data_IF_158417076352
#
_entry.id   IF_158417076352
#
_cell.length_a   1.000
_cell.length_b   1.000
_cell.length_c   1.000
_cell.angle_alpha   90.00
_cell.angle_beta   90.00
_cell.angle_gamma   90.00
#
_symmetry.space_group_name_H-M   'P 1'
#
loop_
_entity.id
_entity.type
_entity.pdbx_description
1 polymer ?
#
# COMPACT_ATOMS: atom_id res chain seq x y z
N UNK A 1 41.86 -10.64 -12.23
CA UNK A 1 40.96 -9.84 -11.48
C UNK A 1 39.92 -8.95 -11.83
N UNK A 2 38.41 -8.91 -11.81
CA UNK A 2 37.55 -8.29 -12.63
C UNK A 2 37.77 -7.11 -11.93
N UNK A 3 37.72 -5.93 -12.84
CA UNK A 3 37.70 -4.32 -11.87
C UNK A 3 36.17 -4.60 -11.65
N UNK A 4 36.10 -3.96 -10.75
CA UNK A 4 34.57 -3.18 -9.52
C UNK A 4 34.74 -2.28 -9.72
N UNK A 5 33.50 -1.88 -10.17
CA UNK A 5 33.43 -0.33 -9.95
C UNK A 5 31.95 0.36 -9.31
N UNK A 6 31.39 -1.10 -8.49
CA UNK A 6 30.30 -0.84 -7.95
C UNK A 6 30.61 -0.27 -5.98
N UNK A 7 30.09 0.84 -6.18
CA UNK A 7 30.69 1.53 -4.56
C UNK A 7 29.57 0.74 -3.82
N UNK A 8 28.95 -0.37 -3.72
CA UNK A 8 27.68 -0.71 -2.13
C UNK A 8 28.22 -2.27 -2.39
N UNK A 9 27.39 -2.80 -1.08
CA UNK A 9 27.81 -4.12 -0.66
C UNK A 9 26.59 -4.24 -0.59
N UNK A 10 26.29 -5.68 -0.67
CA UNK A 10 24.90 -6.39 -0.17
C UNK A 10 24.13 -5.92 1.30
N UNK A 11 25.29 -5.16 2.39
CA UNK A 11 24.39 -4.92 3.53
C UNK A 11 23.96 -2.70 3.87
N UNK A 12 24.58 -2.75 2.91
CA UNK A 12 24.14 -1.01 2.20
C UNK A 12 23.13 -1.12 1.39
N UNK A 13 22.56 -2.29 0.19
CA UNK A 13 21.30 -2.26 0.20
C UNK A 13 20.31 -2.89 0.84
N UNK A 14 20.72 -3.40 2.39
CA UNK A 14 19.63 -4.04 2.91
C UNK A 14 19.18 -3.03 4.16
N UNK A 15 20.02 -1.82 4.28
CA UNK A 15 19.93 -0.71 5.48
C UNK A 15 18.74 -0.08 5.00
N UNK A 16 18.13 0.37 4.07
CA UNK A 16 16.51 1.48 3.92
C UNK A 16 15.49 0.58 3.32
N UNK A 17 15.25 -0.43 3.56
CA UNK A 17 14.27 -1.83 3.81
C UNK A 17 13.02 -0.69 4.21
N UNK A 18 13.38 -0.78 5.81
CA UNK A 18 11.81 -0.03 7.13
C UNK A 18 11.87 1.31 6.30
N UNK A 19 12.21 2.09 5.39
CA UNK A 19 12.10 3.01 5.18
C UNK A 19 11.15 3.19 4.30
N UNK A 20 11.03 2.26 3.17
CA UNK A 20 10.15 2.23 2.04
C UNK A 20 8.32 1.86 2.55
N UNK A 21 7.78 2.57 1.99
CA UNK A 21 6.63 2.87 2.07
C UNK A 21 5.93 1.31 1.83
N UNK A 22 5.71 0.50 0.86
CA UNK A 22 5.75 -0.76 1.01
C UNK A 22 6.01 -1.88 2.06
N UNK A 23 7.38 -1.39 2.77
CA UNK A 23 7.54 -2.24 3.94
C UNK A 23 6.74 -1.74 5.10
N UNK A 24 6.12 -0.32 5.25
CA UNK A 24 5.53 0.06 6.30
C UNK A 24 3.75 -0.25 5.79
N UNK A 25 3.14 -0.65 5.02
CA UNK A 25 2.22 -1.32 4.54
C UNK A 25 2.09 -2.44 4.91
N UNK A 26 3.24 -3.25 4.34
CA UNK A 26 3.19 -4.60 4.88
C UNK A 26 2.89 -4.86 6.64
N UNK A 27 4.22 -4.19 7.31
CA UNK A 27 3.98 -4.27 8.76
C UNK A 27 2.18 -4.08 9.13
N UNK A 28 1.36 -3.07 8.64
CA UNK A 28 0.03 -2.70 9.09
C UNK A 28 -0.70 -3.54 8.79
N UNK A 29 -0.37 -4.41 7.88
CA UNK A 29 -1.20 -5.70 7.07
C UNK A 29 -0.86 -6.63 8.20
N UNK A 30 0.29 -6.77 8.53
CA UNK A 30 1.02 -8.04 9.55
C UNK A 30 0.14 -7.34 11.12
N UNK A 31 0.20 -6.26 11.08
CA UNK A 31 -0.35 -6.15 12.48
C UNK A 31 -2.37 -6.37 12.67
N UNK A 32 -2.45 -6.25 11.53
CA UNK A 32 -4.15 -6.01 11.03
C UNK A 32 -4.43 -7.84 11.41
N UNK A 33 -3.46 -8.58 10.87
CA UNK A 33 -3.50 -10.15 10.83
C UNK A 33 -3.65 -10.89 12.15
N UNK A 34 -2.35 -10.33 12.85
CA UNK A 34 -2.25 -10.40 14.39
C UNK A 34 -3.51 -10.26 15.67
N UNK A 35 -3.54 -8.94 14.72
CA UNK A 35 -5.37 -8.29 15.99
C UNK A 35 -6.53 -9.04 15.44
N UNK A 36 -6.64 -9.71 14.76
CA UNK A 36 -7.92 -10.59 14.05
C UNK A 36 -7.70 -11.97 14.18
N UNK A 37 -6.36 -12.39 15.15
CA UNK A 37 -6.10 -13.58 14.93
C UNK A 37 -6.55 -14.38 13.55
N UNK A 38 -5.95 -13.79 12.72
CA UNK A 38 -5.94 -14.24 11.11
C UNK A 38 -7.26 -14.56 9.84
N UNK A 39 -8.32 -13.71 10.72
CA UNK A 39 -9.53 -14.04 10.19
C UNK A 39 -9.96 -12.84 9.38
N UNK A 40 -8.95 -12.11 9.47
CA UNK A 40 -8.74 -10.72 8.38
C UNK A 40 -6.92 -10.83 8.28
N UNK A 41 -6.65 -10.86 6.95
CA UNK A 41 -5.28 -10.65 6.72
C UNK A 41 -5.19 -9.70 5.84
N UNK A 42 -3.88 -8.45 5.80
CA UNK A 42 -3.55 -7.34 5.37
C UNK A 42 -2.83 -7.97 4.49
N UNK A 43 -3.08 -7.37 3.09
CA UNK A 43 -2.75 -7.73 1.38
C UNK A 43 -1.96 -7.07 0.77
N UNK A 44 -0.86 -6.85 0.65
CA UNK A 44 -0.38 -5.67 -0.24
C UNK A 44 0.34 -5.97 -1.77
N UNK A 45 -0.65 -5.32 -2.90
CA UNK A 45 -0.21 -5.80 -4.23
C UNK A 45 0.08 -4.73 -5.08
N UNK A 46 1.17 -5.18 -5.75
CA UNK A 46 1.61 -3.82 -6.82
C UNK A 46 1.66 -3.99 -7.65
N UNK A 47 1.04 -3.14 -8.60
CA UNK A 47 0.77 -3.24 -10.49
C UNK A 47 1.27 -2.22 -11.05
N UNK A 48 1.53 -2.88 -11.76
CA UNK A 48 2.77 -1.66 -12.97
C UNK A 48 1.54 -1.27 -13.72
N UNK A 49 1.61 0.54 -13.82
CA UNK A 49 0.59 1.37 -14.69
C UNK A 49 0.92 1.19 -16.09
N UNK A 50 0.26 1.07 -16.91
CA UNK A 50 0.49 1.39 -18.36
C UNK A 50 1.15 2.64 -19.00
N UNK A 51 2.16 2.49 -19.85
CA UNK A 51 2.91 3.80 -19.89
C UNK A 51 2.00 4.76 -20.52
N UNK A 52 0.85 4.48 -21.29
CA UNK A 52 -0.26 5.82 -21.88
C UNK A 52 -0.90 6.66 -19.94
N UNK A 53 -0.95 6.18 -19.09
CA UNK A 53 -1.43 6.21 -17.91
C UNK A 53 -0.47 6.45 -17.20
N UNK A 54 1.00 6.48 -17.35
CA UNK A 54 1.94 7.01 -16.51
C UNK A 54 2.27 8.65 -16.75
N UNK A 55 1.89 8.55 -18.61
CA UNK A 55 2.10 10.17 -18.65
C UNK A 55 0.66 11.27 -17.89
N UNK A 56 -0.61 10.44 -17.82
CA UNK A 56 -1.30 11.53 -17.47
C UNK A 56 -1.11 11.85 -15.52
N UNK A 57 -0.63 10.58 -15.07
CA UNK A 57 -0.73 10.73 -13.19
C UNK A 57 0.50 10.73 -12.88
N UNK A 58 1.67 10.56 -13.40
CA UNK A 58 3.12 11.07 -12.97
C UNK A 58 3.79 9.84 -12.50
N UNK A 59 2.93 8.47 -12.61
CA UNK A 59 3.38 7.41 -11.21
C UNK A 59 3.30 5.92 -12.40
N UNK A 60 4.33 5.05 -11.64
CA UNK A 60 4.43 3.82 -12.77
C UNK A 60 4.34 2.61 -11.99
N UNK A 61 3.36 2.66 -10.56
CA UNK A 61 3.25 1.53 -10.08
C UNK A 61 2.22 2.00 -9.19
N UNK A 62 1.41 1.29 -9.16
CA UNK A 62 0.14 1.19 -8.03
C UNK A 62 0.13 0.04 -7.26
N UNK A 63 0.33 0.19 -5.99
CA UNK A 63 0.38 -0.67 -4.05
C UNK A 63 -1.63 -0.85 -3.99
N UNK A 64 -2.00 -1.74 -3.71
CA UNK A 64 -3.15 -1.64 -3.51
C UNK A 64 -2.40 -2.46 -1.66
N UNK A 65 -3.45 -1.92 -0.64
CA UNK A 65 -3.57 -2.22 0.47
C UNK A 65 -5.22 -2.54 0.82
N UNK A 66 -5.13 -4.09 0.93
CA UNK A 66 -6.27 -4.80 0.72
C UNK A 66 -6.36 -5.96 2.06
N UNK A 67 -7.74 -5.73 2.39
CA UNK A 67 -8.43 -6.65 3.40
C UNK A 67 -8.52 -7.93 2.82
N UNK A 68 -8.31 -8.97 3.19
CA UNK A 68 -8.65 -10.40 3.04
C UNK A 68 -9.14 -10.97 3.53
N UNK A 69 -10.53 -11.41 3.22
CA UNK A 69 -11.24 -12.48 4.72
C UNK A 69 -11.73 -13.63 3.92
N UNK A 70 -10.75 -14.74 4.45
CA UNK A 70 -10.32 -16.18 4.03
C UNK A 70 -11.82 -17.03 4.16
N UNK A 71 -12.84 -16.55 5.39
CA UNK A 71 -13.88 -17.44 5.50
C UNK A 71 -14.97 -16.57 4.62
N UNK A 72 -15.26 -15.59 3.70
CA UNK A 72 -15.92 -15.60 3.02
C UNK A 72 -15.41 -15.57 1.45
N UNK A 73 -15.32 -16.84 1.37
CA UNK A 73 -14.20 -17.27 -0.03
C UNK A 73 -13.45 -16.71 -0.62
N UNK A 74 -12.29 -15.84 -0.19
CA UNK A 74 -11.20 -15.13 0.06
C UNK A 74 -11.93 -13.89 -0.46
N UNK A 75 -12.66 -13.40 0.12
CA UNK A 75 -13.60 -11.64 -0.06
C UNK A 75 -12.34 -10.73 0.22
N UNK A 76 -12.43 -10.04 -0.86
CA UNK A 76 -11.00 -9.00 -0.92
C UNK A 76 -11.86 -7.52 -0.60
N UNK A 77 -11.11 -6.71 0.14
CA UNK A 77 -11.92 -5.20 -0.06
C UNK A 77 -10.48 -4.64 -0.30
N UNK A 78 -10.32 -3.36 -0.98
CA UNK A 78 -9.30 -2.50 -0.86
C UNK A 78 -9.24 -1.13 -0.17
N UNK A 79 -8.57 -1.33 0.82
CA UNK A 79 -8.66 -0.11 1.65
C UNK A 79 -8.35 1.07 0.84
N UNK A 80 -7.06 1.39 0.31
CA UNK A 80 -6.18 2.39 -0.55
C UNK A 80 -5.34 1.90 -1.49
N UNK A 81 -4.90 2.72 -2.44
CA UNK A 81 -4.04 2.63 -3.11
C UNK A 81 -3.19 3.81 -3.62
N UNK A 82 -1.91 3.30 -3.21
CA UNK A 82 -0.75 4.07 -3.25
C UNK A 82 -0.13 3.94 -4.62
N UNK A 83 0.02 5.16 -5.11
CA UNK A 83 0.54 5.24 -6.42
C UNK A 83 1.74 5.96 -5.89
N UNK A 84 2.87 5.09 -6.59
CA UNK A 84 4.74 5.29 -6.33
C UNK A 84 5.26 4.94 -8.14
N UNK A 85 7.01 5.61 -7.76
CA UNK A 85 7.77 5.34 -8.88
C UNK A 85 8.80 4.48 -8.12
N UNK A 86 9.32 3.55 -9.12
CA UNK A 86 10.23 2.39 -8.03
C UNK A 86 11.65 2.98 -7.95
N UNK A 87 12.20 3.89 -8.40
CA UNK A 87 13.56 4.42 -8.10
C UNK A 87 13.23 5.02 -7.12
N UNK A 88 12.55 5.54 -6.45
CA UNK A 88 12.11 6.29 -4.82
C UNK A 88 10.86 5.69 -4.16
N UNK A 89 11.23 6.48 -2.99
CA UNK A 89 10.25 5.71 -2.14
C UNK A 89 9.40 6.80 -2.10
N UNK A 90 9.54 8.01 -2.31
CA UNK A 90 8.78 9.77 -2.45
C UNK A 90 9.28 10.57 -2.86
N UNK A 91 8.26 11.21 -3.48
CA UNK A 91 6.78 11.45 -3.10
C UNK A 91 6.00 10.28 -3.71
N UNK A 92 4.75 9.66 -3.01
CA UNK A 92 4.26 8.82 -2.70
C UNK A 92 2.45 9.51 -2.77
N UNK A 93 1.80 9.49 -4.17
CA UNK A 93 0.07 9.37 -3.39
C UNK A 93 -0.88 8.37 -3.00
N UNK A 94 -1.97 8.68 -2.36
CA UNK A 94 -3.04 7.75 -2.16
C UNK A 94 -4.56 8.12 -2.36
N UNK A 95 -4.88 7.01 -2.94
CA UNK A 95 -6.36 7.12 -3.62
C UNK A 95 -7.35 6.12 -2.21
N UNK A 96 -8.31 6.60 -2.07
CA UNK A 96 -8.94 6.02 -1.40
C UNK A 96 -10.35 6.00 -1.86
N UNK A 97 -11.33 4.76 -1.36
CA UNK A 97 -12.56 4.58 -2.20
C UNK A 97 -13.07 4.61 -3.99
N UNK A 98 -11.44 4.49 -4.37
CA UNK A 98 -11.28 4.38 -5.89
C UNK A 98 -10.88 2.93 -5.98
N UNK A 99 -10.63 3.20 -7.57
CA UNK A 99 -10.06 1.56 -8.27
C UNK A 99 -9.11 2.43 -8.89
N UNK A 100 -8.20 1.52 -9.66
CA UNK A 100 -6.80 1.85 -10.73
C UNK A 100 -7.51 2.48 -12.02
N UNK A 101 -8.83 2.00 -12.69
CA UNK A 101 -9.04 2.28 -13.72
C UNK A 101 -9.79 3.72 -13.82
N UNK A 102 -10.41 4.09 -12.59
CA UNK A 102 -10.99 5.36 -12.44
C UNK A 102 -10.27 6.32 -12.18
N UNK A 103 -8.95 5.79 -11.17
CA UNK A 103 -7.56 6.38 -11.13
C UNK A 103 -6.77 7.14 -12.19
N UNK A 104 -7.00 6.15 -12.92
CA UNK A 104 -6.40 6.27 -14.69
C UNK A 104 -6.62 7.40 -15.57
N UNK A 105 -8.23 7.07 -15.37
CA UNK A 105 -9.09 8.26 -16.23
C UNK A 105 -8.82 9.66 -15.64
N UNK A 106 -9.18 10.03 -14.52
CA UNK A 106 -9.00 10.67 -13.67
C UNK A 106 -8.38 11.40 -12.30
N UNK A 107 -7.04 11.77 -12.25
CA UNK A 107 -6.02 11.13 -11.22
C UNK A 107 -6.59 12.67 -9.89
N UNK A 108 -7.23 12.06 -8.91
CA UNK A 108 -7.16 13.13 -7.96
C UNK A 108 -7.25 12.16 -6.59
N UNK A 109 -5.86 12.21 -6.12
CA UNK A 109 -5.00 11.50 -5.05
C UNK A 109 -5.36 12.15 -3.74
N UNK A 110 -6.19 11.73 -2.79
CA UNK A 110 -6.59 12.57 -1.59
C UNK A 110 -5.16 12.90 -0.73
N UNK A 111 -4.11 12.22 -0.93
CA UNK A 111 -3.08 12.56 -0.30
C UNK A 111 -1.87 12.53 -1.18
N UNK A 112 -1.03 13.74 -1.07
CA UNK A 112 0.69 13.69 -1.61
C UNK A 112 1.90 13.25 -0.63
N UNK A 113 2.43 12.81 -0.02
CA UNK A 113 3.19 12.27 1.05
C UNK A 113 4.61 12.34 0.24
N UNK A 114 5.36 13.46 0.54
CA UNK A 114 6.79 14.02 0.19
C UNK A 114 7.86 13.45 0.79
N UNK A 115 7.34 12.61 2.49
CA UNK A 115 8.51 12.38 3.35
C UNK A 115 7.75 11.05 3.44
N UNK A 116 7.94 10.19 4.79
CA UNK A 116 8.19 9.16 5.58
C UNK A 116 7.00 9.43 6.71
N UNK A 117 7.54 10.50 7.18
CA UNK A 117 6.52 11.20 8.35
C UNK A 117 5.06 11.63 7.52
N UNK A 118 4.98 12.30 6.73
CA UNK A 118 3.50 12.53 6.00
C UNK A 118 3.25 11.68 5.23
N UNK A 119 3.66 9.96 4.77
CA UNK A 119 3.25 9.15 4.70
C UNK A 119 2.50 8.20 5.81
N UNK A 120 3.22 8.31 7.22
CA UNK A 120 2.93 7.37 8.43
C UNK A 120 1.48 8.37 9.02
N UNK A 121 1.56 9.70 8.75
CA UNK A 121 0.72 10.65 9.09
C UNK A 121 -0.55 10.71 8.25
N UNK A 122 -0.66 10.07 7.11
CA UNK A 122 -1.65 9.82 6.03
C UNK A 122 -2.32 8.53 6.71
N UNK A 123 -1.42 7.37 6.81
CA UNK A 123 -1.37 6.22 6.81
C UNK A 123 -2.55 6.12 8.21
N UNK A 124 -2.23 6.55 9.06
CA UNK A 124 -2.83 7.03 10.22
C UNK A 124 -3.85 7.54 10.75
N UNK A 125 -4.27 8.83 9.44
CA UNK A 125 -5.43 9.24 9.47
C UNK A 125 -6.44 8.13 8.61
N UNK A 126 -6.26 7.64 7.71
CA UNK A 126 -6.96 6.57 6.85
C UNK A 126 -7.50 5.18 7.65
N UNK A 127 -6.10 4.69 8.56
CA UNK A 127 -6.53 3.16 9.09
C UNK A 127 -7.20 3.51 10.58
N UNK A 128 -7.14 4.55 11.65
CA UNK A 128 -7.77 4.80 12.63
C UNK A 128 -8.84 5.26 12.15
N UNK A 129 -9.45 5.60 10.85
CA UNK A 129 -11.25 6.28 10.64
C UNK A 129 -11.99 5.53 11.05
N UNK A 130 -13.23 5.87 11.45
CA UNK A 130 -14.28 5.32 11.79
C UNK A 130 -14.89 4.14 10.94
N UNK A 131 -14.61 5.03 9.28
CA UNK A 131 -15.01 4.00 8.50
C UNK A 131 -14.26 2.57 8.15
N UNK A 132 -13.10 2.73 7.92
CA UNK A 132 -11.72 1.70 7.99
C UNK A 132 -12.37 0.82 8.79
N UNK A 133 -12.32 1.42 10.55
CA UNK A 133 -12.92 0.25 11.82
C UNK A 133 -14.25 -0.06 11.48
N UNK A 134 -15.20 0.55 10.98
CA UNK A 134 -16.65 -0.25 10.63
C UNK A 134 -16.55 -1.39 9.50
N UNK A 135 -15.59 -1.23 8.53
CA UNK A 135 -15.51 -2.05 7.82
C UNK A 135 -14.69 -3.37 8.26
N UNK A 136 -14.05 -3.33 9.03
CA UNK A 136 -13.29 -4.35 9.68
C UNK A 136 -14.32 -5.08 10.71
N UNK A 137 -14.67 -4.60 11.18
CA UNK A 137 -15.77 -4.95 12.61
C UNK A 137 -17.16 -5.78 11.69
N UNK A 138 -17.39 -5.34 10.53
CA UNK A 138 -18.25 -5.97 9.57
C UNK A 138 -17.74 -7.22 9.08
N UNK A 139 -16.51 -6.99 8.54
CA UNK A 139 -16.03 -8.15 8.04
C UNK A 139 -15.26 -9.37 8.90
N UNK A 140 -15.31 -8.60 10.15
CA UNK A 140 -14.55 -9.55 10.95
C UNK A 140 -15.74 -10.40 11.72
N UNK A 141 -17.15 -9.99 12.12
CA UNK A 141 -18.29 -10.28 12.42
C UNK A 141 -19.30 -11.43 11.65
N UNK A 142 -19.13 -11.08 10.31
CA UNK A 142 -19.16 -11.97 8.60
C UNK A 142 -17.97 -13.17 8.55
N UNK A 143 -16.90 -13.30 9.00
CA UNK A 143 -16.03 -14.22 9.02
C UNK A 143 -16.37 -14.90 10.61
N UNK A 144 -17.06 -14.95 10.89
CA UNK A 144 -17.40 -15.80 12.13
C UNK A 144 -18.82 -16.73 12.21
N UNK A 145 -19.38 -16.68 11.11
CA UNK A 145 -20.65 -17.37 10.30
C UNK A 145 -20.45 -17.64 9.14
#
# INVERSE_FOLDING_TARGET
MSLDLWNFDKDILKRSISDMPNAVLKEQGDLLTEKTDGNIYGRVMNINIKNSAVEEIGYSIATKFELVVPALDNYVYTILIMYSNPEKNYPVAITIGSNIEDDTDSFNPRYVCEDKKKFIDALKEILSSSDVTEIIKTLYAKSMF
#
